data_IF_089017099260
#
_entry.id   IF_089017099260
#
_cell.length_a   1.000
_cell.length_b   1.000
_cell.length_c   1.000
_cell.angle_alpha   90.00
_cell.angle_beta   90.00
_cell.angle_gamma   90.00
#
_symmetry.space_group_name_H-M   'P 1'
#
loop_
_entity.id
_entity.type
_entity.pdbx_description
1 polymer ?
#
# COMPACT_ATOMS: atom_id res chain seq x y z
N UNK A 1 -7.89 -7.44 -11.03
CA UNK A 1 -6.87 -7.63 -10.36
C UNK A 1 -7.42 -6.38 -8.96
N UNK A 2 -7.39 -7.15 -7.80
CA UNK A 2 -7.23 -6.81 -6.45
C UNK A 2 -6.02 -5.71 -6.15
N UNK A 3 -5.93 -4.35 -6.27
CA UNK A 3 -4.96 -3.45 -5.94
C UNK A 3 -5.03 -3.02 -4.49
N UNK A 4 -3.74 -2.45 -3.69
CA UNK A 4 -3.92 -1.48 -2.80
C UNK A 4 -4.84 -0.27 -3.05
N UNK A 5 -5.22 0.04 -3.90
CA UNK A 5 -6.39 1.43 -3.93
C UNK A 5 -7.72 0.18 -3.38
N UNK A 6 -7.54 -0.66 -3.73
CA UNK A 6 -9.28 -1.02 -4.27
C UNK A 6 -9.22 -1.46 -2.55
N UNK A 7 -8.21 -1.91 -1.74
CA UNK A 7 -8.41 -1.95 -0.39
C UNK A 7 -9.16 -0.94 0.20
N UNK A 8 -8.45 0.16 -0.09
CA UNK A 8 -9.15 1.51 0.52
C UNK A 8 -10.03 2.17 -0.15
N UNK A 9 -10.90 1.59 -0.67
CA UNK A 9 -11.70 2.00 -1.94
C UNK A 9 -13.18 0.76 -1.32
N UNK A 10 -12.55 0.02 -0.59
CA UNK A 10 -13.34 -0.97 -0.33
C UNK A 10 -14.29 -1.74 -0.93
N UNK A 11 -13.22 -1.98 -2.03
CA UNK A 11 -13.72 -2.90 -3.21
C UNK A 11 -13.09 -4.88 -3.16
N UNK A 12 -12.40 -4.46 -2.41
CA UNK A 12 -11.18 -5.75 -2.42
C UNK A 12 -12.12 -6.79 -1.10
N UNK A 13 -11.93 -7.74 -2.28
CA UNK A 13 -12.37 -9.25 -1.55
C UNK A 13 -13.03 -8.76 -0.61
N UNK A 14 -13.87 -8.33 -0.15
CA UNK A 14 -15.23 -8.26 0.93
C UNK A 14 -14.37 -8.18 1.93
N UNK A 15 -13.31 -7.06 2.03
CA UNK A 15 -12.13 -7.19 3.41
C UNK A 15 -12.26 -5.69 3.26
N UNK A 16 -13.83 -4.70 3.51
CA UNK A 16 -14.13 -3.08 4.24
C UNK A 16 -15.42 -2.90 3.55
N UNK A 17 -15.50 -1.96 3.82
CA UNK A 17 -17.01 -1.14 3.81
C UNK A 17 -16.61 0.17 4.34
N UNK A 18 -17.66 1.09 3.80
CA UNK A 18 -17.68 2.87 3.99
C UNK A 18 -17.64 3.06 5.51
N UNK A 19 -17.66 2.09 6.26
CA UNK A 19 -18.12 2.13 7.37
C UNK A 19 -16.44 2.13 8.57
N UNK A 20 -15.15 1.36 7.87
CA UNK A 20 -13.92 1.23 7.69
C UNK A 20 -13.39 2.11 7.76
N UNK A 21 -11.97 2.87 9.46
CA UNK A 21 -11.65 3.78 9.86
C UNK A 21 -10.21 3.85 8.55
N UNK A 22 -10.32 3.47 7.45
CA UNK A 22 -9.45 2.99 6.58
C UNK A 22 -9.67 2.95 5.02
N UNK A 23 -11.14 3.18 5.09
CA UNK A 23 -12.08 3.99 3.89
C UNK A 23 -11.63 5.24 3.40
N UNK A 24 -11.11 5.04 1.82
CA UNK A 24 -10.95 6.81 1.64
C UNK A 24 -12.65 6.86 0.54
N UNK A 25 -13.10 7.75 0.38
CA UNK A 25 -14.27 7.97 -0.54
C UNK A 25 -13.53 8.00 -2.45
N UNK A 26 -14.66 7.78 -2.93
CA UNK A 26 -14.04 7.63 -4.44
C UNK A 26 -13.68 9.42 -4.86
N UNK A 27 -14.44 9.98 -4.21
CA UNK A 27 -14.14 11.76 -4.88
C UNK A 27 -12.71 12.01 -4.37
N UNK A 28 -12.09 11.68 -2.89
CA UNK A 28 -10.86 11.99 -2.40
C UNK A 28 -9.63 11.13 -3.07
N UNK A 29 -10.48 9.78 -3.61
CA UNK A 29 -9.61 8.90 -4.46
C UNK A 29 -9.43 9.50 -5.73
N UNK A 30 -10.11 10.02 -6.31
CA UNK A 30 -9.95 11.19 -7.47
C UNK A 30 -8.89 12.11 -7.36
N UNK A 31 -9.01 13.04 -6.35
CA UNK A 31 -8.29 13.99 -6.07
C UNK A 31 -6.80 13.33 -6.07
N UNK A 32 -6.57 12.28 -4.85
CA UNK A 32 -5.27 11.46 -5.04
C UNK A 32 -4.82 11.15 -6.48
N UNK A 33 -5.61 10.31 -7.52
CA UNK A 33 -5.93 10.27 -9.02
C UNK A 33 -4.81 11.27 -9.33
N UNK A 34 -5.49 12.61 -9.87
CA UNK A 34 -5.12 13.85 -9.95
C UNK A 34 -3.72 13.92 -9.47
N UNK A 35 -3.44 13.99 -8.18
CA UNK A 35 -2.43 14.50 -7.90
C UNK A 35 -0.96 13.68 -8.00
N UNK A 36 -1.42 12.54 -8.36
CA UNK A 36 -0.39 11.21 -8.58
C UNK A 36 0.07 11.55 -10.39
N UNK A 37 -1.17 11.40 -11.51
CA UNK A 37 -0.78 11.99 -12.68
C UNK A 37 -0.09 13.30 -12.62
N UNK A 38 -0.36 14.33 -12.04
CA UNK A 38 0.29 15.97 -12.30
C UNK A 38 2.34 15.69 -12.09
N UNK A 39 1.95 14.56 -10.45
CA UNK A 39 3.82 14.57 -9.43
C UNK A 39 4.30 13.62 -10.65
N UNK A 40 3.59 12.74 -11.31
CA UNK A 40 4.23 11.75 -12.07
C UNK A 40 5.34 12.13 -13.43
N UNK A 41 4.35 14.24 -13.85
CA UNK A 41 5.50 14.83 -14.69
C UNK A 41 6.84 15.37 -13.98
N UNK A 42 6.56 15.00 -12.56
CA UNK A 42 7.81 15.36 -11.58
C UNK A 42 9.21 14.62 -11.58
N UNK A 43 8.71 13.14 -11.67
CA UNK A 43 9.26 12.26 -11.19
C UNK A 43 10.88 12.09 -12.13
N UNK A 44 12.33 11.98 -11.75
CA UNK A 44 13.08 12.05 -12.45
C UNK A 44 12.79 10.39 -12.88
N UNK A 45 13.22 10.34 -14.69
CA UNK A 45 13.30 8.98 -15.47
C UNK A 45 14.38 7.91 -14.31
N UNK A 46 15.32 8.34 -14.08
CA UNK A 46 16.18 7.54 -12.98
C UNK A 46 15.18 6.66 -11.81
N UNK A 47 14.23 6.79 -11.24
CA UNK A 47 12.90 6.13 -10.73
C UNK A 47 11.93 5.22 -11.52
N UNK A 48 12.44 5.05 -12.70
CA UNK A 48 11.80 4.22 -13.47
C UNK A 48 10.55 5.11 -14.24
N UNK A 49 9.63 4.23 -15.30
CA UNK A 49 8.46 5.44 -15.84
C UNK A 49 7.80 5.77 -15.05
N UNK A 50 7.14 6.61 -15.89
CA UNK A 50 5.76 7.54 -15.69
C UNK A 50 4.46 6.82 -14.92
N UNK A 51 4.37 7.05 -14.13
CA UNK A 51 3.49 6.38 -12.78
C UNK A 51 1.99 6.35 -13.26
N UNK A 52 0.96 5.39 -13.97
CA UNK A 52 -0.03 5.54 -15.07
C UNK A 52 -0.72 6.21 -14.21
N UNK A 53 -1.95 5.89 -14.34
CA UNK A 53 -3.22 6.58 -13.67
C UNK A 53 -3.64 5.19 -12.94
N UNK A 54 -4.14 5.16 -11.61
CA UNK A 54 -4.00 4.25 -11.01
C UNK A 54 -5.33 3.76 -11.22
N UNK A 55 -6.18 4.44 -11.46
CA UNK A 55 -7.81 3.70 -11.53
C UNK A 55 -8.21 3.08 -12.99
N UNK A 56 -7.50 4.31 -14.24
CA UNK A 56 -8.22 3.42 -15.15
C UNK A 56 -6.84 2.88 -16.01
N UNK A 57 -5.68 2.74 -15.37
CA UNK A 57 -4.71 2.17 -16.13
C UNK A 57 -4.24 0.98 -15.33
N UNK A 58 -4.91 0.41 -14.59
CA UNK A 58 -4.29 -0.58 -13.27
C UNK A 58 -3.31 -1.70 -14.09
N UNK A 59 -3.97 -2.01 -15.27
CA UNK A 59 -3.07 -3.11 -16.10
C UNK A 59 -2.00 -2.62 -16.51
N UNK A 60 -1.49 -1.58 -16.20
CA UNK A 60 -0.27 -0.92 -17.35
C UNK A 60 0.27 -1.07 -15.77
N UNK A 61 0.45 -1.25 -14.18
CA UNK A 61 1.09 -0.93 -13.25
C UNK A 61 2.30 -1.61 -13.58
N UNK A 62 3.34 -1.54 -13.56
CA UNK A 62 4.46 -2.73 -13.56
C UNK A 62 4.48 -2.58 -11.97
N UNK A 63 5.57 -3.44 -11.22
CA UNK A 63 6.01 -3.46 -9.95
C UNK A 63 6.78 -2.46 -10.12
N UNK A 64 7.69 -2.05 -10.38
CA UNK A 64 7.83 -0.54 -10.46
C UNK A 64 7.06 0.44 -10.15
N UNK A 65 6.05 0.63 -10.77
CA UNK A 65 5.23 1.58 -10.99
C UNK A 65 4.11 1.53 -9.51
N UNK A 66 4.07 0.59 -8.92
CA UNK A 66 3.75 0.49 -7.78
C UNK A 66 4.64 0.51 -6.18
N UNK A 67 5.75 0.29 -7.20
CA UNK A 67 6.68 0.96 -5.43
C UNK A 67 7.32 2.29 -5.99
N UNK A 68 6.86 3.04 -6.61
CA UNK A 68 7.12 4.51 -6.52
C UNK A 68 6.03 5.16 -6.41
N UNK A 69 4.83 4.27 -6.63
CA UNK A 69 3.37 5.22 -6.51
C UNK A 69 3.55 5.12 -4.37
N UNK A 70 3.34 3.67 -3.98
CA UNK A 70 3.61 3.26 -2.53
C UNK A 70 4.88 4.05 -1.16
N UNK A 71 5.40 4.53 -1.98
CA UNK A 71 6.93 5.30 -1.53
C UNK A 71 6.92 6.72 -1.19
N UNK A 72 6.61 7.15 -2.95
CA UNK A 72 6.90 8.68 -2.85
C UNK A 72 5.49 9.32 -3.10
N UNK A 73 4.19 9.28 -3.02
CA UNK A 73 2.90 9.15 -3.91
C UNK A 73 2.44 9.08 -2.59
N UNK A 74 1.91 7.85 -2.09
CA UNK A 74 0.69 7.23 -1.03
C UNK A 74 0.83 8.22 0.33
N UNK A 75 1.98 8.55 0.62
CA UNK A 75 2.01 8.67 1.93
C UNK A 75 1.73 10.41 2.41
N UNK A 76 2.36 11.51 1.36
CA UNK A 76 1.17 12.75 1.22
C UNK A 76 0.09 12.54 1.00
N UNK A 77 -0.37 11.69 -0.04
CA UNK A 77 -2.05 11.91 -0.66
C UNK A 77 -2.94 11.05 0.79
N UNK A 78 -2.14 10.11 1.63
CA UNK A 78 -3.21 9.49 2.87
C UNK A 78 -3.22 10.90 4.32
N UNK A 79 -1.83 11.64 4.10
CA UNK A 79 -1.94 12.08 5.09
C UNK A 79 -2.67 13.44 5.67
N UNK A 80 -3.99 13.15 6.16
CA UNK A 80 -5.11 13.79 6.79
C UNK A 80 -6.19 13.48 6.10
N UNK A 81 -6.24 12.35 5.37
CA UNK A 81 -7.40 11.81 4.82
C UNK A 81 -7.53 10.12 5.65
N UNK A 82 -6.52 9.64 6.19
CA UNK A 82 -6.72 8.34 7.26
C UNK A 82 -6.65 8.62 8.78
N UNK A 83 -7.19 7.72 9.58
CA UNK A 83 -7.17 7.70 10.87
C UNK A 83 -5.84 7.53 11.21
N UNK A 84 -5.30 8.32 12.36
CA UNK A 84 -4.23 8.43 12.58
C UNK A 84 -3.73 7.02 13.01
N UNK A 85 -4.09 6.08 13.15
CA UNK A 85 -3.54 4.52 13.93
C UNK A 85 -3.20 4.29 11.93
N UNK A 86 -4.02 3.78 11.35
CA UNK A 86 -4.26 3.65 9.88
C UNK A 86 -2.89 4.03 9.18
N UNK A 87 -2.73 5.55 8.83
CA UNK A 87 -2.03 6.41 8.68
C UNK A 87 -0.22 5.49 9.58
N UNK A 88 -0.40 5.67 10.63
CA UNK A 88 0.98 4.90 10.83
C UNK A 88 1.16 3.39 10.83
N UNK A 89 -0.04 2.89 10.69
CA UNK A 89 0.50 1.27 10.00
C UNK A 89 1.08 1.52 8.41
N UNK A 90 0.44 2.37 7.81
CA UNK A 90 0.67 2.62 6.57
C UNK A 90 2.48 2.89 5.93
N UNK A 91 2.66 4.61 7.62
CA UNK A 91 4.31 4.16 7.11
C UNK A 91 5.14 3.24 7.69
N UNK A 92 4.74 2.42 8.38
CA UNK A 92 5.44 1.00 8.90
C UNK A 92 5.37 0.26 7.42
N UNK A 93 4.52 0.06 6.72
CA UNK A 93 4.71 -0.63 5.52
C UNK A 93 5.60 0.33 4.62
N UNK A 94 5.72 1.52 4.40
CA UNK A 94 6.41 2.16 3.41
C UNK A 94 8.16 2.00 3.82
N UNK A 95 8.20 1.91 5.23
CA UNK A 95 9.48 1.96 5.99
C UNK A 95 10.15 0.09 5.15
N UNK A 96 9.08 -0.40 5.12
CA UNK A 96 9.61 -1.86 4.91
C UNK A 96 10.01 -1.92 3.73
N UNK A 97 9.13 -1.20 2.62
CA UNK A 97 9.79 -1.10 1.41
C UNK A 97 10.99 -0.14 1.13
N UNK A 98 10.98 0.64 1.61
CA UNK A 98 12.62 1.80 1.32
C UNK A 98 13.51 0.96 2.08
N UNK A 99 13.48 -0.14 2.74
CA UNK A 99 14.63 -1.44 3.01
C UNK A 99 14.35 -1.84 2.15
N UNK A 100 13.94 -3.04 1.43
CA UNK A 100 13.81 -3.22 0.17
C UNK A 100 14.35 -2.38 -1.14
N UNK A 101 14.16 -1.23 -1.24
CA UNK A 101 14.68 -0.75 -2.13
C UNK A 101 16.34 -0.43 -1.81
N UNK A 102 16.88 -0.41 -0.83
CA UNK A 102 18.21 0.09 -0.01
C UNK A 102 19.17 -0.52 -1.29
N UNK A 103 19.78 0.20 -1.49
CA UNK A 103 21.39 0.23 -2.20
C UNK A 103 21.84 -1.23 -1.65
N UNK A 104 22.37 -1.23 -0.34
CA UNK A 104 22.72 -2.01 0.30
C UNK A 104 22.08 -2.63 1.41
N UNK A 105 21.77 -4.26 1.43
CA UNK A 105 21.31 -4.88 2.32
C UNK A 105 22.07 -5.62 2.86
N UNK A 106 22.53 -5.45 4.35
CA UNK A 106 23.45 -6.61 5.23
C UNK A 106 22.38 -7.62 5.71
N UNK A 107 23.02 -8.67 6.34
CA UNK A 107 22.06 -10.28 6.57
C UNK A 107 21.28 -9.77 7.66
N UNK A 108 21.98 -8.41 8.92
CA UNK A 108 21.32 -8.43 9.97
C UNK A 108 20.27 -7.26 9.78
N UNK A 109 20.24 -6.68 8.46
CA UNK A 109 18.91 -6.22 7.52
C UNK A 109 17.80 -6.88 7.00
N UNK A 110 18.44 -7.84 6.83
CA UNK A 110 17.32 -9.60 6.29
C UNK A 110 16.89 -9.59 7.66
N UNK A 111 16.91 -10.20 8.56
CA UNK A 111 16.63 -10.77 9.59
C UNK A 111 15.49 -9.39 10.43
N UNK A 112 15.99 -8.44 10.34
CA UNK A 112 15.31 -7.24 10.48
C UNK A 112 14.05 -6.85 10.27
N UNK A 113 13.95 -7.31 8.81
CA UNK A 113 13.34 -7.20 7.27
C UNK A 113 11.93 -7.81 7.84
N UNK A 114 12.58 -9.37 7.82
CA UNK A 114 12.18 -10.93 8.34
C UNK A 114 10.78 -10.25 9.34
N UNK A 115 11.36 -9.64 10.44
CA UNK A 115 10.61 -9.25 12.07
C UNK A 115 9.89 -7.98 11.83
N UNK A 116 10.41 -7.20 10.77
CA UNK A 116 9.63 -6.01 10.66
C UNK A 116 7.96 -6.27 9.76
N UNK A 117 7.97 -7.48 9.02
CA UNK A 117 7.35 -7.98 7.63
C UNK A 117 6.08 -8.40 8.87
N UNK A 118 6.80 -9.38 9.51
CA UNK A 118 5.83 -10.36 10.46
C UNK A 118 4.97 -9.54 11.45
N UNK A 119 5.64 -8.29 11.98
CA UNK A 119 4.89 -7.50 13.15
C UNK A 119 3.86 -6.81 12.66
N UNK A 120 4.36 -6.63 11.36
CA UNK A 120 3.33 -5.09 10.19
C UNK A 120 2.10 -5.82 10.44
N UNK A 121 1.80 -7.77 9.37
CA UNK A 121 0.72 -8.23 9.66
C UNK A 121 -0.17 -8.33 11.17
N UNK A 122 0.38 -8.86 11.92
CA UNK A 122 0.26 -8.77 13.31
C UNK A 122 -0.04 -8.01 13.60
N UNK A 123 0.36 -6.73 13.74
CA UNK A 123 -0.34 -5.50 13.88
C UNK A 123 -1.15 -4.77 13.00
N UNK A 124 -1.53 -5.06 11.83
CA UNK A 124 -2.82 -5.26 10.84
C UNK A 124 -3.75 -6.10 11.37
N UNK A 125 -3.68 -7.40 11.62
CA UNK A 125 -4.48 -8.33 11.87
C UNK A 125 -4.97 -8.00 13.33
N UNK A 126 -4.41 -7.40 14.11
CA UNK A 126 -5.03 -6.96 15.67
C UNK A 126 -6.00 -5.96 15.38
N UNK A 127 -5.54 -4.59 14.34
CA UNK A 127 -6.40 -3.26 14.38
C UNK A 127 -7.20 -3.42 13.04
N UNK A 128 -7.20 -4.76 12.32
CA UNK A 128 -8.56 -4.97 11.12
C UNK A 128 -9.60 -5.19 12.33
N UNK A 129 -11.03 -5.01 11.16
CA UNK A 129 -12.05 -5.41 11.56
C UNK A 129 -11.90 -6.69 12.18
N UNK A 130 -12.47 -7.39 13.71
CA UNK A 130 -12.46 -8.90 13.89
C UNK A 130 -13.41 -9.34 13.32
N UNK A 131 -13.63 -9.08 12.09
CA UNK A 131 -14.14 -10.56 11.25
C UNK A 131 -13.20 -10.92 10.24
N UNK A 132 -11.85 -10.40 9.87
CA UNK A 132 -11.17 -10.73 8.51
C UNK A 132 -10.25 -12.08 8.87
N UNK A 133 -10.68 -12.48 10.46
CA UNK A 133 -9.24 -13.50 10.84
C UNK A 133 -10.09 -15.33 9.81
N UNK A 134 -10.74 -15.44 9.64
CA UNK A 134 -11.69 -16.47 8.85
C UNK A 134 -10.67 -16.71 7.26
N UNK A 135 -11.02 -15.68 6.39
CA UNK A 135 -10.26 -15.94 4.99
C UNK A 135 -9.00 -16.07 4.91
N UNK A 136 -7.95 -14.98 5.72
CA UNK A 136 -6.51 -15.06 5.11
C UNK A 136 -5.73 -16.52 5.05
N UNK A 137 -6.42 -17.12 6.18
CA UNK A 137 -5.79 -18.61 6.61
C UNK A 137 -5.84 -19.71 5.73
N UNK A 138 -7.08 -19.79 4.82
CA UNK A 138 -7.56 -20.26 3.26
C UNK A 138 -6.32 -20.01 2.11
N UNK A 139 -5.73 -19.14 1.98
CA UNK A 139 -4.49 -18.74 0.92
C UNK A 139 -3.47 -18.98 0.98
N UNK A 140 -2.96 -19.00 2.04
CA UNK A 140 -1.56 -19.36 2.97
C UNK A 140 -0.94 -20.94 2.17
N UNK A 141 -2.41 -21.88 2.30
CA UNK A 141 -1.86 -23.34 1.62
C UNK A 141 -1.38 -23.82 0.32
N UNK A 142 -1.40 -22.90 -0.86
CA UNK A 142 -0.80 -23.03 -1.87
C UNK A 142 0.28 -21.93 -1.95
N UNK A 143 1.64 -22.58 -2.87
CA UNK A 143 2.75 -21.18 -2.59
C UNK A 143 3.60 -21.82 -1.03
N UNK A 144 3.79 -23.03 -0.69
CA UNK A 144 5.33 -23.79 -0.56
C UNK A 144 5.86 -24.74 -1.65
#
# INVERSE_FOLDING_TARGET
MTTVVAHWTGVFKDLGGESEAYFVSMEECGKIKQACKTSGDTIPSAFGSRVPDAASEQWQFKMENWFTFLTFLTLPLLHGQLTSPYYKYFLKFVNIFNLCLSYVLYRDNIEGLRKRCANWIKDYERTGPSGAIGTFQQSTSVVL
#
